data_IF_356759092702
#
_entry.id   IF_356759092702
#
_cell.length_a   1.000
_cell.length_b   1.000
_cell.length_c   1.000
_cell.angle_alpha   90.00
_cell.angle_beta   90.00
_cell.angle_gamma   90.00
#
_symmetry.space_group_name_H-M   'P 1'
#
loop_
_entity.id
_entity.type
_entity.pdbx_description
1 polymer ?
#
# COMPACT_ATOMS: atom_id res chain seq x y z
N UNK A 1 9.04 -0.38 1.60
CA UNK A 1 8.74 1.16 0.70
C UNK A 1 7.92 1.17 -0.40
N UNK A 2 7.37 2.06 -0.26
CA UNK A 2 6.09 2.03 -1.87
C UNK A 2 4.64 2.03 -0.99
N UNK A 3 4.24 1.97 0.48
CA UNK A 3 3.31 1.56 0.73
C UNK A 3 3.05 -0.25 0.40
N UNK A 4 4.10 -1.20 -0.53
CA UNK A 4 3.98 -2.21 -0.50
C UNK A 4 2.96 -3.21 0.36
N UNK A 5 2.28 -3.82 0.55
CA UNK A 5 1.28 -4.27 1.22
C UNK A 5 0.06 -4.69 0.35
N UNK A 6 -0.82 -5.48 1.78
CA UNK A 6 -2.24 -5.81 1.27
C UNK A 6 -3.28 -4.76 0.85
N UNK A 7 -4.48 -4.45 0.62
CA UNK A 7 -5.44 -4.03 0.69
C UNK A 7 -5.28 -2.74 0.34
N UNK A 8 -4.95 -1.33 0.79
CA UNK A 8 -4.82 -0.18 0.18
C UNK A 8 -3.13 -0.26 0.22
N UNK A 9 -2.48 -1.01 0.81
CA UNK A 9 -1.27 -0.75 1.18
C UNK A 9 -0.53 -0.67 2.79
N UNK A 10 0.31 -0.70 2.78
CA UNK A 10 1.05 -0.89 4.39
C UNK A 10 1.04 0.78 4.72
N UNK A 11 1.58 1.54 5.71
CA UNK A 11 2.30 2.67 5.67
C UNK A 11 3.65 2.52 4.91
N UNK A 12 3.77 3.49 3.85
CA UNK A 12 4.77 3.71 3.00
C UNK A 12 6.04 4.40 3.90
N UNK A 13 6.93 3.40 3.88
CA UNK A 13 8.83 3.82 4.78
C UNK A 13 8.94 5.19 4.20
N UNK A 14 8.87 5.51 3.05
CA UNK A 14 9.86 6.49 3.26
C UNK A 14 8.93 8.24 3.28
N UNK A 15 7.27 7.77 3.13
CA UNK A 15 6.50 9.02 3.97
C UNK A 15 7.24 8.94 5.36
N UNK A 16 6.67 7.68 6.13
CA UNK A 16 6.71 8.06 7.13
C UNK A 16 8.17 8.06 7.84
N UNK A 17 9.22 8.03 6.74
CA UNK A 17 10.80 8.79 7.61
C UNK A 17 10.81 10.05 7.10
N UNK A 18 10.53 10.31 6.01
CA UNK A 18 10.16 11.93 5.44
C UNK A 18 9.52 12.41 7.23
N UNK A 19 8.41 11.96 7.60
CA UNK A 19 8.03 12.76 8.70
C UNK A 19 8.83 12.75 9.79
N UNK A 20 9.76 11.35 10.39
CA UNK A 20 10.31 11.70 11.41
C UNK A 20 11.05 12.59 11.31
N UNK A 21 11.62 12.56 10.34
CA UNK A 21 13.26 13.47 10.01
C UNK A 21 12.70 15.39 10.19
N UNK A 22 11.39 15.54 9.79
CA UNK A 22 10.86 16.66 10.08
C UNK A 22 10.95 17.10 11.29
N UNK A 23 9.88 15.90 11.72
CA UNK A 23 9.90 15.81 13.66
C UNK A 23 11.29 15.80 14.15
N UNK A 24 12.37 15.53 13.84
CA UNK A 24 13.84 15.59 14.47
C UNK A 24 13.73 14.11 15.15
N UNK A 25 12.66 12.84 14.96
CA UNK A 25 12.71 11.48 15.47
C UNK A 25 13.93 10.55 14.86
N UNK A 26 14.52 10.25 15.24
CA UNK A 26 15.49 9.31 14.88
C UNK A 26 15.69 7.52 14.40
N UNK A 27 15.37 7.66 13.26
CA UNK A 27 15.08 6.11 12.46
C UNK A 27 16.27 5.11 11.95
N UNK A 28 17.56 5.87 12.10
CA UNK A 28 18.70 5.42 11.34
C UNK A 28 18.60 5.02 9.65
N UNK A 29 17.04 5.88 9.11
CA UNK A 29 17.12 5.59 7.74
C UNK A 29 17.01 6.64 7.53
N UNK A 30 18.09 6.86 5.88
CA UNK A 30 18.25 7.95 5.33
C UNK A 30 16.68 7.87 4.13
N UNK A 31 16.29 9.23 4.12
CA UNK A 31 14.80 9.85 3.86
C UNK A 31 15.54 9.24 2.03
N UNK A 32 16.82 10.18 1.53
CA UNK A 32 17.07 10.40 -0.07
C UNK A 32 17.28 8.81 -0.22
N UNK A 33 17.47 8.09 0.35
CA UNK A 33 18.04 6.58 0.34
C UNK A 33 16.28 5.62 0.46
N UNK A 34 15.62 5.86 0.95
CA UNK A 34 14.42 5.24 0.83
C UNK A 34 13.70 5.14 -0.21
N UNK A 35 13.83 6.50 -0.17
CA UNK A 35 12.97 7.55 -1.65
C UNK A 35 13.14 6.21 -2.93
N UNK A 36 14.72 6.44 -2.75
CA UNK A 36 14.97 5.61 -3.96
C UNK A 36 15.02 4.27 -4.18
N UNK A 37 14.97 3.58 -3.37
CA UNK A 37 14.62 2.32 -3.06
C UNK A 37 13.06 2.18 -3.11
N UNK A 38 12.34 2.97 -3.24
CA UNK A 38 10.81 2.86 -3.11
C UNK A 38 10.43 2.88 -4.57
N UNK A 39 10.73 4.00 -5.62
CA UNK A 39 10.93 4.39 -6.84
C UNK A 39 11.25 3.11 -7.81
N UNK A 40 13.12 3.21 -7.86
CA UNK A 40 13.81 2.32 -8.54
C UNK A 40 13.56 0.85 -8.31
N UNK A 41 13.36 0.29 -7.13
CA UNK A 41 13.30 -0.96 -6.54
C UNK A 41 11.87 -1.45 -6.76
N UNK A 42 11.28 -0.71 -5.55
CA UNK A 42 9.99 -1.70 -5.37
C UNK A 42 8.89 -1.49 -6.31
N UNK A 43 8.17 -0.14 -6.28
CA UNK A 43 7.32 0.49 -7.68
C UNK A 43 7.61 -0.61 -8.74
N UNK A 44 8.86 -0.45 -9.58
CA UNK A 44 8.98 -2.04 -10.48
C UNK A 44 8.42 -3.28 -10.58
N UNK A 45 8.25 -3.86 -9.46
CA UNK A 45 8.12 -4.84 -9.34
C UNK A 45 6.76 -5.53 -8.69
N UNK A 46 5.80 -3.69 -8.51
CA UNK A 46 4.44 -4.33 -8.29
C UNK A 46 3.90 -4.92 -9.75
N UNK A 47 2.40 -5.77 -9.19
CA UNK A 47 2.10 -5.80 -10.44
C UNK A 47 0.87 -5.30 -10.52
N UNK A 48 0.36 -4.18 -9.38
CA UNK A 48 -0.55 -3.07 -9.65
C UNK A 48 -0.09 -1.89 -8.71
N UNK A 49 -0.36 -1.04 -9.05
CA UNK A 49 -0.20 0.21 -8.52
C UNK A 49 -0.88 0.17 -6.72
N UNK A 50 -0.37 0.33 -5.73
CA UNK A 50 -0.68 0.35 -4.38
C UNK A 50 -1.46 1.90 -4.22
N UNK A 51 -2.72 2.13 -4.13
CA UNK A 51 -3.46 3.23 -4.11
C UNK A 51 -4.93 3.18 -2.96
N UNK A 52 -5.35 3.94 -2.35
CA UNK A 52 -6.37 3.99 -1.60
C UNK A 52 -7.75 4.24 -3.31
N UNK A 53 -7.97 2.63 -3.83
CA UNK A 53 -9.13 2.70 -4.42
C UNK A 53 -10.72 2.68 -3.84
N UNK A 54 -11.62 2.37 -4.53
CA UNK A 54 -12.84 2.38 -4.27
C UNK A 54 -12.80 0.98 -3.50
N UNK A 55 -12.37 -0.05 -3.34
CA UNK A 55 -12.83 -1.07 -3.08
C UNK A 55 -11.78 -1.56 -1.64
N UNK A 56 -10.32 -0.91 -2.11
CA UNK A 56 -9.69 -0.59 -0.76
C UNK A 56 -10.40 -0.08 0.51
N UNK A 57 -10.75 1.06 -0.27
CA UNK A 57 -11.33 2.01 0.95
C UNK A 57 -12.70 1.08 1.66
N UNK A 58 -13.61 0.69 0.91
CA UNK A 58 -14.76 -0.21 1.23
C UNK A 58 -14.19 -1.30 2.22
N UNK A 59 -12.67 -1.92 2.14
CA UNK A 59 -12.55 -3.25 2.76
C UNK A 59 -12.29 -2.61 3.97
N UNK A 60 -11.37 -1.21 4.08
CA UNK A 60 -10.99 -0.49 5.54
C UNK A 60 -12.50 -0.11 6.29
N UNK A 61 -13.45 0.28 5.69
CA UNK A 61 -14.68 0.85 6.02
C UNK A 61 -15.18 0.05 7.05
N UNK A 62 -15.56 -1.74 6.33
CA UNK A 62 -16.13 -2.48 6.51
C UNK A 62 -15.48 -3.39 7.93
N UNK A 63 -14.04 -2.86 8.07
CA UNK A 63 -13.15 -3.72 8.60
C UNK A 63 -13.20 -4.82 8.54
N UNK A 64 -12.75 -5.09 7.10
CA UNK A 64 -12.63 -6.50 6.42
C UNK A 64 -10.70 -6.30 6.54
N UNK A 65 -10.35 -7.82 6.53
CA UNK A 65 -8.77 -8.15 6.48
C UNK A 65 -8.23 -8.04 5.37
N UNK A 66 -7.36 -7.01 5.36
CA UNK A 66 -6.54 -6.03 3.62
C UNK A 66 -6.46 -6.90 2.58
N UNK A 67 -5.80 -8.38 2.62
CA UNK A 67 -5.37 -9.19 2.18
C UNK A 67 -6.34 -10.39 1.37
N UNK A 68 -8.19 -10.11 1.70
CA UNK A 68 -9.51 -10.34 1.23
C UNK A 68 -9.09 -9.83 -0.18
N UNK A 69 -8.61 -8.75 -0.60
CA UNK A 69 -9.02 -7.68 -1.80
C UNK A 69 -8.48 -8.17 -2.99
N UNK A 70 -7.75 -8.68 -3.18
CA UNK A 70 -7.31 -9.61 -4.85
C UNK A 70 -8.31 -11.00 -4.20
N UNK A 71 -9.18 -11.47 -3.59
CA UNK A 71 -9.61 -12.48 -3.76
C UNK A 71 -11.29 -12.03 -4.27
N UNK A 72 -11.10 -11.48 -3.61
CA UNK A 72 -12.57 -10.50 -3.75
C UNK A 72 -12.48 -10.25 -5.38
N UNK A 73 -11.97 -9.28 -5.73
CA UNK A 73 -11.66 -9.58 -7.30
C UNK A 73 -11.76 -10.36 -8.18
N UNK A 74 -11.26 -11.45 -7.66
CA UNK A 74 -11.00 -12.62 -8.70
C UNK A 74 -12.81 -13.20 -8.16
N UNK A 75 -13.27 -13.07 -7.49
CA UNK A 75 -14.22 -13.82 -6.93
C UNK A 75 -15.58 -12.66 -7.83
N UNK A 76 -15.38 -11.68 -7.95
CA UNK A 76 -16.27 -10.68 -8.92
C UNK A 76 -15.83 -11.03 -10.45
N UNK A 77 -14.90 -11.64 -10.85
CA UNK A 77 -14.58 -11.65 -12.40
C UNK A 77 -15.09 -13.19 -12.48
N UNK A 78 -15.08 -13.86 -11.64
CA UNK A 78 -15.42 -15.40 -11.64
C UNK A 78 -17.28 -15.40 -11.71
N UNK A 79 -17.57 -14.99 -10.99
CA UNK A 79 -18.75 -15.28 -10.48
C UNK A 79 -19.98 -14.07 -11.03
N UNK A 80 -19.26 -12.73 -11.31
CA UNK A 80 -20.46 -11.51 -11.36
C UNK A 80 -21.11 -10.98 -10.53
N UNK A 81 -20.73 -11.18 -9.12
CA UNK A 81 -20.99 -10.31 -7.89
C UNK A 81 -20.44 -9.45 -7.02
N UNK A 82 -20.43 -7.83 -7.76
CA UNK A 82 -19.75 -7.16 -6.96
C UNK A 82 -19.01 -7.12 -5.85
N UNK A 83 -17.93 -7.19 -5.58
CA UNK A 83 -16.46 -7.06 -4.56
C UNK A 83 -16.89 -5.69 -3.81
N UNK A 84 -17.99 -5.07 -4.10
CA UNK A 84 -18.22 -4.09 -2.77
C UNK A 84 -19.24 -4.05 -1.95
#
# INVERSE_FOLDING_TARGET
AAGLGAGAGNTPMEVLIAVCELMGIETGVDVFRIQDVAEDLVVPIMDFPIRIDRDALTLGYAGVYGSFLLFAKRAEQKYGVPAR
#
